data_IF_027588074166
#
_entry.id   IF_027588074166
#
_cell.length_a   1.000
_cell.length_b   1.000
_cell.length_c   1.000
_cell.angle_alpha   90.00
_cell.angle_beta   90.00
_cell.angle_gamma   90.00
#
_symmetry.space_group_name_H-M   'P 1'
#
loop_
_entity.id
_entity.type
_entity.pdbx_description
1 polymer ?
#
# COMPACT_ATOMS: atom_id res chain seq x y z
N UNK A 1 -6.82 7.87 6.71
CA UNK A 1 -6.54 7.05 6.03
C UNK A 1 -5.40 7.80 4.85
N UNK A 2 -4.35 7.31 4.48
CA UNK A 2 -3.61 8.28 3.32
C UNK A 2 -3.23 6.28 2.38
N UNK A 3 -3.13 6.36 1.19
CA UNK A 3 -3.21 4.92 0.12
C UNK A 3 -2.54 5.19 -0.38
N UNK A 4 -2.21 3.64 -1.20
CA UNK A 4 -1.99 4.30 -3.11
C UNK A 4 -3.72 3.79 -3.59
N UNK A 5 -3.37 3.29 -4.76
CA UNK A 5 -4.47 3.27 -5.13
C UNK A 5 -4.71 2.07 -6.09
N UNK A 6 -3.93 1.30 -5.47
CA UNK A 6 -4.12 -0.54 -6.15
C UNK A 6 -4.79 -1.16 -5.67
N UNK A 7 -5.27 -2.42 -5.79
CA UNK A 7 -6.65 -3.16 -5.45
C UNK A 7 -6.33 -4.02 -3.57
N UNK A 8 -4.97 -4.65 -3.67
CA UNK A 8 -4.93 -4.33 -1.76
C UNK A 8 -4.92 -3.13 -1.28
N UNK A 9 -4.78 -1.79 -1.79
CA UNK A 9 -4.88 -0.70 -0.83
C UNK A 9 -6.49 0.02 -0.64
N UNK A 10 -6.92 -0.53 -1.50
CA UNK A 10 -8.52 -0.50 -1.98
C UNK A 10 -9.47 -1.13 -0.75
N UNK A 11 -9.02 -2.93 -0.91
CA UNK A 11 -9.14 -3.72 0.18
C UNK A 11 -9.06 -3.50 1.43
N UNK A 12 -8.12 -2.49 1.76
CA UNK A 12 -7.96 -2.27 2.79
C UNK A 12 -8.81 -1.30 3.38
N UNK A 13 -8.68 -0.32 3.07
CA UNK A 13 -9.84 0.87 3.02
C UNK A 13 -11.05 0.39 3.13
N UNK A 14 -11.67 -0.51 2.48
CA UNK A 14 -12.89 -1.61 2.37
C UNK A 14 -12.95 -1.88 3.71
N UNK A 15 -12.48 -2.67 4.59
CA UNK A 15 -12.04 -3.46 5.52
C UNK A 15 -12.13 -2.41 6.66
N UNK A 16 -11.28 -1.63 6.47
CA UNK A 16 -11.25 -0.91 7.50
C UNK A 16 -12.54 0.23 8.61
N UNK A 17 -13.24 0.65 7.09
CA UNK A 17 -14.25 1.20 6.61
C UNK A 17 -15.49 0.06 7.70
N UNK A 18 -15.53 -0.97 7.63
CA UNK A 18 -16.54 -1.77 8.40
C UNK A 18 -16.52 -1.72 9.75
N UNK A 19 -15.41 -1.41 10.32
CA UNK A 19 -15.17 -1.68 12.05
C UNK A 19 -14.79 0.27 12.62
N UNK A 20 -14.42 1.26 11.87
CA UNK A 20 -14.05 2.56 11.82
C UNK A 20 -14.70 3.76 10.87
N UNK A 21 -15.11 4.45 11.75
CA UNK A 21 -15.30 5.48 10.90
C UNK A 21 -14.08 6.37 9.98
N UNK A 22 -13.81 6.31 8.64
CA UNK A 22 -13.15 6.82 8.19
C UNK A 22 -13.40 8.10 7.82
N UNK A 23 -12.77 9.22 8.79
CA UNK A 23 -13.09 10.74 8.51
C UNK A 23 -12.87 11.47 7.11
N UNK A 24 -11.83 10.77 6.87
CA UNK A 24 -11.17 11.35 5.25
C UNK A 24 -10.01 10.23 4.76
N UNK A 25 -9.66 10.56 3.51
CA UNK A 25 -8.95 9.31 2.62
C UNK A 25 -8.31 10.12 1.99
N UNK A 26 -7.34 10.15 1.69
CA UNK A 26 -6.13 10.34 0.61
C UNK A 26 -6.02 9.37 -0.22
N UNK A 27 -5.69 9.43 -1.25
CA UNK A 27 -5.56 8.38 -2.31
C UNK A 27 -4.49 8.98 -3.16
N UNK A 28 -3.08 8.45 -2.82
CA UNK A 28 -1.94 8.53 -3.74
C UNK A 28 -2.44 8.02 -5.05
N UNK A 29 -2.31 8.63 -6.46
CA UNK A 29 -2.23 7.52 -7.49
C UNK A 29 -1.50 7.47 -7.96
N UNK A 30 -0.97 6.01 -7.81
CA UNK A 30 0.38 5.43 -8.09
C UNK A 30 0.65 4.45 -10.01
N UNK A 31 -0.01 5.28 -10.78
CA UNK A 31 -0.40 4.91 -11.73
C UNK A 31 -1.01 3.58 -12.12
N UNK A 32 -0.96 2.91 -13.27
CA UNK A 32 -1.43 1.67 -13.62
C UNK A 32 -0.90 0.42 -13.29
N UNK A 33 -1.11 -0.33 -12.48
CA UNK A 33 -0.91 -1.22 -11.51
C UNK A 33 -0.32 -2.35 -13.09
N UNK A 34 -0.45 -2.50 -14.09
CA UNK A 34 0.18 -3.26 -15.70
C UNK A 34 1.23 -1.99 -15.60
N UNK A 35 2.09 -2.26 -15.56
CA UNK A 35 3.30 -1.80 -15.56
C UNK A 35 3.03 -1.17 -17.73
N UNK A 36 2.95 -0.22 -17.99
CA UNK A 36 2.90 -0.29 -19.68
C UNK A 36 4.50 -0.84 -20.46
N UNK A 37 4.57 -1.27 -20.91
CA UNK A 37 5.78 -1.95 -21.89
C UNK A 37 7.12 -0.74 -22.44
N UNK A 38 7.44 -1.14 -20.95
CA UNK A 38 8.91 0.23 -21.12
C UNK A 38 10.10 -0.84 -21.17
N UNK A 39 10.83 -0.64 -21.83
CA UNK A 39 12.24 -1.58 -21.48
C UNK A 39 12.87 -1.01 -20.49
N UNK A 40 13.25 -2.25 -19.21
CA UNK A 40 13.40 -1.95 -18.13
C UNK A 40 15.25 -2.13 -18.31
N UNK A 41 15.32 -2.83 -19.60
CA UNK A 41 16.69 -3.13 -19.77
C UNK A 41 16.99 -3.01 -21.51
N UNK A 42 18.31 -2.76 -21.65
CA UNK A 42 18.72 -2.96 -23.17
C UNK A 42 18.74 -4.52 -23.63
N UNK A 43 19.01 -5.87 -22.64
CA UNK A 43 18.47 -7.15 -22.69
C UNK A 43 16.85 -7.49 -22.68
N UNK A 44 16.88 -7.90 -23.76
CA UNK A 44 15.67 -8.64 -24.52
C UNK A 44 14.79 -9.48 -22.97
N UNK A 45 15.59 -10.29 -22.75
CA UNK A 45 14.99 -11.67 -22.02
C UNK A 45 15.09 -11.01 -20.36
N UNK A 46 15.38 -10.12 -19.86
CA UNK A 46 14.80 -9.27 -18.94
C UNK A 46 13.73 -8.63 -18.77
N UNK A 47 13.48 -7.69 -19.89
CA UNK A 47 12.50 -6.96 -20.45
C UNK A 47 11.20 -8.25 -20.21
N UNK A 48 11.30 -9.21 -21.24
CA UNK A 48 10.11 -10.62 -20.85
C UNK A 48 10.12 -11.04 -19.73
N UNK A 49 11.25 -11.22 -19.33
CA UNK A 49 10.81 -11.64 -17.39
C UNK A 49 9.97 -10.53 -16.59
N UNK A 50 10.58 -9.21 -16.81
CA UNK A 50 9.66 -8.82 -16.00
C UNK A 50 8.06 -8.42 -16.62
N UNK A 51 7.99 -8.50 -17.45
CA UNK A 51 6.57 -8.51 -18.59
C UNK A 51 5.85 -9.50 -17.33
N UNK A 52 6.24 -10.80 -17.56
CA UNK A 52 5.92 -12.03 -16.98
C UNK A 52 5.26 -11.46 -15.49
N UNK A 53 6.46 -11.25 -14.78
CA UNK A 53 5.97 -10.85 -13.31
C UNK A 53 5.58 -9.68 -12.53
N UNK A 54 5.16 -9.04 -13.64
CA UNK A 54 4.09 -7.74 -13.52
C UNK A 54 2.75 -8.29 -13.85
N UNK A 55 2.73 -9.20 -15.40
CA UNK A 55 1.32 -9.65 -15.17
C UNK A 55 0.77 -10.88 -14.97
N UNK A 56 1.75 -12.00 -13.79
CA UNK A 56 1.43 -12.81 -13.38
C UNK A 56 1.17 -11.88 -11.41
N UNK A 57 1.42 -10.94 -11.30
CA UNK A 57 1.59 -9.85 -9.90
C UNK A 57 -0.09 -9.69 -10.27
N UNK A 58 0.14 -8.82 -11.31
CA UNK A 58 -1.44 -8.02 -11.33
C UNK A 58 -2.73 -9.50 -11.34
N UNK A 59 -2.31 -10.48 -12.14
CA UNK A 59 -3.55 -11.09 -11.90
C UNK A 59 -4.36 -11.85 -10.98
N UNK A 60 -2.83 -12.08 -9.70
CA UNK A 60 -2.84 -12.37 -8.54
C UNK A 60 -3.43 -11.56 -7.58
N UNK A 61 -3.09 -10.44 -7.43
CA UNK A 61 -4.05 -8.97 -6.83
C UNK A 61 -5.32 -8.99 -7.82
N UNK A 62 -5.68 -9.19 -8.83
CA UNK A 62 -6.94 -9.45 -9.30
C UNK A 62 -7.75 -10.14 -8.72
N UNK A 63 -7.26 -11.29 -8.38
CA UNK A 63 -7.57 -12.93 -8.27
C UNK A 63 -8.46 -12.50 -6.44
N UNK A 64 -7.05 -12.19 -5.50
CA UNK A 64 -7.88 -12.10 -4.00
C UNK A 64 -7.91 -10.48 -4.00
N UNK A 65 -7.91 -9.51 -4.74
CA UNK A 65 -8.49 -8.46 -3.76
C UNK A 65 -10.10 -7.94 -4.74
N UNK A 66 -10.31 -8.31 -6.01
CA UNK A 66 -11.31 -8.23 -6.37
C UNK A 66 -12.48 -9.70 -6.80
N UNK A 67 -11.62 -10.63 -7.65
CA UNK A 67 -12.68 -11.46 -7.86
C UNK A 67 -13.07 -12.45 -6.92
N UNK A 68 -12.02 -12.66 -5.92
CA UNK A 68 -12.93 -13.74 -4.90
C UNK A 68 -12.92 -12.81 -3.29
N UNK A 69 -12.56 -11.53 -3.57
CA UNK A 69 -13.01 -10.60 -2.22
C UNK A 69 -14.20 -10.20 -1.87
N UNK A 70 -14.40 -10.18 -0.29
CA UNK A 70 -15.75 -10.30 -0.01
C UNK A 70 -15.65 -8.15 0.33
N UNK A 71 -14.82 -7.59 0.00
CA UNK A 71 -14.83 -6.30 -0.31
C UNK A 71 -14.89 -5.72 -1.78
N UNK A 72 -16.39 -5.24 -2.05
CA UNK A 72 -16.63 -5.08 -3.34
C UNK A 72 -15.91 -3.37 -3.87
N UNK A 73 -15.18 -3.57 -4.30
CA UNK A 73 -13.59 -2.08 -4.68
C UNK A 73 -14.06 -2.10 -5.92
N UNK A 74 -14.97 -2.77 -6.79
CA UNK A 74 -15.07 -2.04 -8.09
C UNK A 74 -16.74 -1.50 -8.28
N UNK A 75 -17.40 -1.75 -6.91
CA UNK A 75 -19.15 -0.72 -7.06
C UNK A 75 -18.96 0.31 -6.65
N UNK A 76 -19.69 1.13 -7.88
CA UNK A 76 -19.85 2.40 -7.91
C UNK A 76 -19.87 3.48 -6.56
N UNK A 77 -20.33 2.87 -5.49
CA UNK A 77 -20.76 3.67 -4.12
C UNK A 77 -19.34 2.95 -2.92
N UNK A 78 -18.43 2.16 -4.01
CA UNK A 78 -17.37 1.40 -3.06
C UNK A 78 -16.72 3.19 -2.50
N UNK A 79 -16.04 4.44 -3.19
CA UNK A 79 -15.30 4.67 -2.46
C UNK A 79 -16.09 5.75 -1.39
N UNK A 80 -17.52 6.32 -1.57
CA UNK A 80 -17.99 6.76 -0.74
C UNK A 80 -18.81 6.02 0.30
N UNK A 81 -18.90 4.72 0.35
CA UNK A 81 -18.78 3.87 1.40
C UNK A 81 -17.79 3.94 2.39
N UNK A 82 -16.36 4.04 1.54
CA UNK A 82 -15.26 4.34 2.54
C UNK A 82 -15.27 5.34 3.56
N UNK A 83 -15.49 6.25 2.29
CA UNK A 83 -15.36 8.12 3.60
C UNK A 83 -16.44 8.85 2.70
N UNK A 84 -16.61 10.24 2.88
CA UNK A 84 -17.03 11.32 2.81
C UNK A 84 -16.30 12.01 2.41
N UNK A 85 -15.19 12.04 2.34
CA UNK A 85 -14.53 13.16 2.61
C UNK A 85 -12.91 12.56 1.60
N UNK A 86 -13.23 12.69 0.89
CA UNK A 86 -11.68 11.90 -0.13
C UNK A 86 -10.50 13.00 -1.16
N UNK A 87 -9.85 12.61 -1.11
CA UNK A 87 -8.63 13.85 -2.11
C UNK A 87 -8.02 12.88 -2.78
N UNK A 88 -7.51 12.97 -4.10
CA UNK A 88 -6.65 12.24 -4.48
C UNK A 88 -5.43 13.14 -5.09
N UNK A 89 -4.01 12.71 -5.07
CA UNK A 89 -3.05 12.99 -5.53
C UNK A 89 -2.37 12.47 -6.40
N UNK A 90 -1.27 13.27 -6.97
CA UNK A 90 -0.25 12.62 -7.46
C UNK A 90 1.06 12.40 -6.35
N UNK A 91 1.81 11.90 -6.90
CA UNK A 91 3.03 11.53 -6.04
C UNK A 91 3.93 12.92 -5.80
N UNK A 92 3.73 13.74 -6.63
CA UNK A 92 4.36 15.35 -6.76
C UNK A 92 3.94 16.21 -5.40
N UNK A 93 2.09 15.85 -6.06
CA UNK A 93 1.36 16.50 -4.86
C UNK A 93 0.86 16.21 -3.25
N UNK A 94 1.19 14.60 -2.86
CA UNK A 94 0.88 14.08 -1.75
C UNK A 94 1.75 14.75 -0.84
N UNK A 95 2.27 15.65 -0.55
CA UNK A 95 3.12 16.64 0.18
C UNK A 95 2.94 18.34 0.14
N UNK A 96 1.80 18.67 -0.71
CA UNK A 96 1.43 19.96 -1.26
C UNK A 96 0.79 20.18 0.22
N UNK A 97 0.15 21.68 0.06
CA UNK A 97 -0.72 22.32 0.38
C UNK A 97 -1.94 22.02 0.42
N UNK A 98 -1.98 21.99 -0.76
CA UNK A 98 -3.68 20.87 -0.19
C UNK A 98 -4.37 19.87 0.09
N UNK A 99 -2.85 19.03 0.48
CA UNK A 99 -3.04 18.02 1.18
C UNK A 99 -3.19 18.06 2.69
N UNK A 100 -2.38 19.05 2.87
CA UNK A 100 -2.18 19.56 4.53
C UNK A 100 -3.25 20.68 4.76
N UNK A 101 -3.95 21.60 3.63
CA UNK A 101 -5.02 21.73 4.54
C UNK A 101 -6.17 21.01 4.69
N UNK A 102 -6.66 19.83 3.65
CA UNK A 102 -7.42 18.40 3.76
C UNK A 102 -6.93 18.14 4.66
N UNK A 103 -5.69 17.41 5.14
CA UNK A 103 -5.96 17.04 6.77
C UNK A 103 -6.14 17.55 7.51
N UNK A 104 -5.81 18.82 8.09
CA UNK A 104 -6.45 19.97 9.22
C UNK A 104 -7.40 20.46 9.43
N UNK A 105 -8.25 19.77 8.41
CA UNK A 105 -10.01 19.82 8.27
C UNK A 105 -10.72 18.66 9.11
N UNK A 106 -9.83 17.17 9.19
CA UNK A 106 -10.51 16.31 9.88
C UNK A 106 -9.97 15.72 11.07
N UNK A 107 -9.39 16.55 12.03
CA UNK A 107 -9.33 16.00 13.19
C UNK A 107 -9.54 14.47 13.86
N UNK A 108 -8.97 13.47 12.81
CA UNK A 108 -8.67 12.62 13.17
C UNK A 108 -8.02 11.52 14.59
N UNK A 109 -8.47 10.61 15.35
CA UNK A 109 -7.68 9.70 16.53
C UNK A 109 -6.52 9.25 15.91
N UNK A 110 -6.29 8.74 14.82
CA UNK A 110 -5.59 7.64 14.27
C UNK A 110 -5.50 7.86 13.01
N UNK A 111 -4.24 7.63 12.24
CA UNK A 111 -4.06 7.66 10.88
C UNK A 111 -2.86 6.72 10.49
N UNK A 112 -3.51 5.93 9.33
CA UNK A 112 -2.88 4.77 8.84
C UNK A 112 -2.76 5.35 7.38
N UNK A 113 -1.32 4.51 7.03
CA UNK A 113 -0.49 4.53 5.70
C UNK A 113 -0.39 3.62 5.12
N UNK A 114 -0.75 3.18 3.32
CA UNK A 114 -0.28 1.75 2.88
C UNK A 114 -0.07 2.26 1.69
N UNK A 115 1.16 1.63 0.95
CA UNK A 115 1.67 1.58 -0.13
C UNK A 115 2.00 2.81 -1.01
N UNK A 116 2.32 4.19 -0.49
CA UNK A 116 2.48 5.29 -0.30
C UNK A 116 3.81 5.98 -0.70
N UNK A 117 4.11 7.17 -1.30
CA UNK A 117 5.49 7.46 -1.12
C UNK A 117 5.67 8.27 0.32
N UNK A 118 7.00 8.63 0.45
CA UNK A 118 7.32 9.43 1.92
C UNK A 118 6.65 10.70 2.30
N UNK A 119 6.15 10.90 2.75
CA UNK A 119 5.52 12.08 3.48
C UNK A 119 6.57 13.17 4.43
N UNK A 120 6.70 14.14 4.29
CA UNK A 120 7.62 14.67 4.81
C UNK A 120 7.45 15.29 6.19
N UNK A 121 7.87 15.84 6.55
CA UNK A 121 7.85 16.72 8.12
C UNK A 121 6.31 17.22 8.05
N UNK A 122 5.97 18.18 7.07
CA UNK A 122 4.71 19.31 7.21
C UNK A 122 3.76 18.42 6.98
N UNK A 123 3.73 17.43 6.38
CA UNK A 123 2.33 16.08 6.59
C UNK A 123 2.46 15.37 7.91
N UNK A 124 4.18 14.88 7.91
CA UNK A 124 3.96 13.74 9.23
C UNK A 124 3.23 15.01 10.60
N UNK A 125 3.62 16.24 10.83
CA UNK A 125 4.10 17.11 11.90
C UNK A 125 1.94 17.42 12.02
N UNK A 126 0.75 17.20 11.00
CA UNK A 126 -0.41 17.12 10.67
C UNK A 126 -1.49 16.25 11.33
N UNK A 127 -0.45 15.04 11.55
CA UNK A 127 -1.05 14.00 12.01
C UNK A 127 -1.22 13.71 13.11
N UNK A 128 -2.16 13.06 13.31
CA UNK A 128 -2.43 12.41 15.32
C UNK A 128 -0.83 11.66 15.41
N UNK A 129 -0.84 11.67 16.85
CA UNK A 129 0.37 11.02 17.81
C UNK A 129 -0.18 9.84 17.31
N UNK A 130 -1.39 9.13 17.65
CA UNK A 130 -1.50 7.67 16.67
C UNK A 130 -1.36 7.77 15.57
N UNK A 131 -0.24 7.00 14.56
CA UNK A 131 0.08 7.61 13.18
C UNK A 131 1.00 5.84 13.05
N UNK A 132 0.56 5.29 12.02
CA UNK A 132 1.11 3.93 12.13
C UNK A 132 1.05 3.82 10.10
N UNK A 133 2.18 2.65 9.64
CA UNK A 133 2.48 2.45 8.08
C UNK A 133 2.23 1.02 8.35
N UNK A 134 1.42 0.78 7.74
CA UNK A 134 1.21 -0.98 7.16
C UNK A 134 2.48 -1.13 5.84
N UNK A 135 4.03 -1.55 6.29
CA UNK A 135 5.23 -1.79 5.33
C UNK A 135 4.56 -3.55 4.64
N UNK A 136 5.23 -3.66 3.46
CA UNK A 136 5.12 -5.31 2.36
C UNK A 136 5.94 -6.11 2.98
N UNK A 137 6.44 -5.56 3.89
CA UNK A 137 7.79 -6.48 4.25
C UNK A 137 8.09 -6.79 5.81
N UNK A 138 9.00 -7.75 6.22
CA UNK A 138 9.06 -8.19 7.69
C UNK A 138 10.67 -7.00 8.01
N UNK A 139 9.93 -6.07 9.08
CA UNK A 139 10.74 -5.03 9.06
C UNK A 139 11.70 -5.53 10.67
N UNK A 140 13.32 -5.00 11.00
CA UNK A 140 14.23 -4.55 10.09
C UNK A 140 14.49 -5.48 8.87
N UNK A 141 14.68 -6.75 8.61
CA UNK A 141 15.06 -7.43 7.28
C UNK A 141 14.68 -6.84 6.41
N UNK A 142 13.58 -6.38 6.12
CA UNK A 142 13.05 -6.33 4.47
C UNK A 142 12.52 -4.82 4.67
N UNK A 143 13.35 -3.86 4.50
CA UNK A 143 12.66 -2.70 4.56
C UNK A 143 12.40 -2.09 3.11
N UNK A 144 11.93 -0.86 2.11
CA UNK A 144 11.42 -0.58 1.44
C UNK A 144 10.59 -0.96 0.19
N UNK A 145 11.26 -1.01 -0.46
CA UNK A 145 10.03 -1.83 -1.99
C UNK A 145 10.42 -2.83 -2.25
N UNK A 146 9.14 -3.78 -2.75
CA UNK A 146 9.30 -4.99 -4.00
C UNK A 146 9.71 -5.77 -2.54
N UNK A 147 9.21 -5.77 -1.17
CA UNK A 147 9.61 -6.78 -0.23
C UNK A 147 9.14 -7.73 0.22
N UNK A 148 7.89 -7.95 -0.83
CA UNK A 148 7.54 -9.51 -1.10
C UNK A 148 8.35 -10.15 -1.89
N UNK A 149 8.69 -9.75 -2.87
CA UNK A 149 10.05 -10.28 -3.97
C UNK A 149 11.11 -11.04 -2.97
N UNK A 150 11.30 -10.34 -2.36
CA UNK A 150 13.17 -10.54 -2.17
C UNK A 150 13.36 -11.70 -1.27
N UNK A 151 12.32 -11.78 -0.32
CA UNK A 151 12.49 -12.92 0.60
C UNK A 151 12.31 -14.53 -0.18
N UNK A 152 11.47 -13.96 -1.35
CA UNK A 152 11.70 -15.53 -2.19
C UNK A 152 13.20 -15.93 -2.85
N UNK A 153 13.36 -14.53 -3.18
CA UNK A 153 15.00 -14.55 -4.14
C UNK A 153 16.22 -14.91 -3.43
N UNK A 154 15.84 -14.70 -1.75
CA UNK A 154 17.11 -14.76 -0.71
C UNK A 154 16.77 -16.31 -0.09
N UNK A 155 15.89 -16.75 -0.79
CA UNK A 155 15.28 -18.30 -0.34
C UNK A 155 14.78 -18.27 0.93
N UNK A 156 14.46 -17.39 1.60
CA UNK A 156 13.63 -16.93 2.79
C UNK A 156 12.25 -16.72 2.55
N UNK A 157 11.40 -17.26 1.50
CA UNK A 157 9.90 -17.28 1.91
C UNK A 157 9.13 -17.28 3.20
N UNK A 158 9.56 -18.02 3.94
CA UNK A 158 8.77 -17.43 4.96
C UNK A 158 8.75 -16.68 6.11
N UNK A 159 9.87 -15.20 5.55
CA UNK A 159 10.22 -13.80 5.57
C UNK A 159 8.68 -13.14 5.16
N UNK A 160 8.30 -13.75 4.24
CA UNK A 160 7.19 -12.77 3.56
C UNK A 160 5.98 -12.78 4.42
N UNK A 161 5.86 -11.18 4.43
CA UNK A 161 4.69 -11.24 4.93
C UNK A 161 4.57 -9.47 5.27
N UNK A 162 4.07 -9.09 6.35
CA UNK A 162 3.51 -7.44 6.80
C UNK A 162 3.91 -7.15 7.91
N UNK A 163 4.22 -6.11 8.01
CA UNK A 163 4.78 -5.10 9.14
C UNK A 163 3.90 -3.83 9.73
N UNK A 164 3.33 -3.64 10.70
CA UNK A 164 2.58 -2.94 10.84
C UNK A 164 3.49 -1.65 12.04
N UNK A 165 4.08 -0.34 12.03
CA UNK A 165 4.96 0.06 12.68
C UNK A 165 4.16 1.22 12.91
N UNK A 166 5.20 2.65 14.11
CA UNK A 166 4.56 3.65 14.12
C UNK A 166 5.28 4.07 12.90
N UNK A 167 4.28 4.80 12.01
CA UNK A 167 4.72 5.87 11.18
C UNK A 167 6.32 6.99 11.56
N UNK A 168 6.91 7.43 10.65
CA UNK A 168 8.20 8.38 11.06
C UNK A 168 8.30 8.61 10.05
N UNK A 169 9.28 9.48 10.25
CA UNK A 169 10.85 10.52 9.12
C UNK A 169 11.34 8.95 8.41
N UNK A 170 11.86 8.17 9.24
CA UNK A 170 13.00 7.27 9.09
C UNK A 170 12.11 6.15 7.90
N UNK A 171 12.48 5.96 6.94
CA UNK A 171 11.86 4.76 5.75
C UNK A 171 11.79 3.36 6.66
N UNK A 172 10.53 2.95 6.87
CA UNK A 172 9.91 1.63 7.60
C UNK A 172 10.56 1.44 8.63
N UNK A 173 11.21 2.40 9.78
CA UNK A 173 12.18 2.33 10.67
C UNK A 173 11.52 2.92 11.96
N UNK A 174 9.83 2.49 12.11
CA UNK A 174 9.18 3.27 13.12
C UNK A 174 9.23 1.86 13.98
N UNK A 175 8.64 2.14 15.71
CA UNK A 175 8.94 0.90 16.40
C UNK A 175 7.80 -0.01 15.93
N UNK A 176 7.58 -1.10 15.75
CA UNK A 176 7.02 -2.11 15.38
C UNK A 176 5.69 -2.24 16.22
N UNK A 177 4.49 -2.56 15.81
CA UNK A 177 3.21 -2.49 16.60
C UNK A 177 2.95 -4.07 16.44
N UNK A 178 2.89 -4.36 15.11
CA UNK A 178 2.45 -5.99 14.78
C UNK A 178 3.32 -6.39 13.57
N UNK A 179 3.49 -7.53 13.36
CA UNK A 179 4.06 -8.72 12.07
C UNK A 179 3.50 -9.85 12.10
N UNK A 180 3.35 -9.69 10.86
CA UNK A 180 2.32 -11.49 10.61
C UNK A 180 2.99 -11.88 9.14
N UNK A 181 3.39 -13.26 9.44
CA UNK A 181 4.30 -13.76 8.04
C UNK A 181 3.10 -14.64 7.32
N UNK A 182 3.25 -14.56 6.11
CA UNK A 182 2.34 -15.46 5.42
C UNK A 182 2.82 -17.18 5.76
N UNK A 183 1.42 -17.75 5.19
CA UNK A 183 1.25 -19.02 5.26
C UNK A 183 1.87 -19.65 4.01
N UNK A 184 2.57 -20.87 4.57
CA UNK A 184 3.47 -21.12 2.75
C UNK A 184 2.48 -22.22 2.79
N UNK A 185 2.11 -22.61 1.43
CA UNK A 185 1.15 -24.03 1.38
C UNK A 185 2.15 -24.39 0.13
N UNK A 186 2.23 -25.65 -0.07
CA UNK A 186 3.05 -26.27 -1.07
C UNK A 186 2.32 -26.05 -2.68
N UNK A 187 2.71 -25.40 -3.73
CA UNK A 187 2.56 -25.22 -5.12
C UNK A 187 2.49 -23.30 -5.12
N UNK A 188 2.66 -22.64 -3.57
CA UNK A 188 2.46 -21.05 -3.76
C UNK A 188 3.60 -21.02 -4.59
N UNK A 189 3.59 -19.56 -5.24
CA UNK A 189 4.65 -18.95 -6.26
C UNK A 189 4.96 -17.82 -5.78
N UNK A 190 5.89 -16.89 -6.56
CA UNK A 190 6.50 -15.66 -6.41
C UNK A 190 4.83 -14.84 -5.70
N UNK A 191 3.86 -14.97 -6.75
CA UNK A 191 2.54 -14.11 -6.53
C UNK A 191 1.40 -14.91 -5.70
#
# INVERSE_FOLDING_TARGET
>A
LITGNHPRHLYLAGILSQFHDVVGWVIEDRGEFLRPESNYSEDALLNELCAIHFKARYLAEKRFFIDDSTINITSSNFYSNVSKNIIRCSKKDLNSLSISNFINGLYPDIAITYGIHILDNSILNLLPIEKYNIHGGISPWYRGSITHFWPSYMLEPQMTGLTMHRLTAVLDGGPILHQNTGILVRGDGLH
#
